data_IF_300942044556
#
_entry.id   IF_300942044556
#
_cell.length_a   1.000
_cell.length_b   1.000
_cell.length_c   1.000
_cell.angle_alpha   90.00
_cell.angle_beta   90.00
_cell.angle_gamma   90.00
#
_symmetry.space_group_name_H-M   'P 1'
#
loop_
_entity.id
_entity.type
_entity.pdbx_description
1 polymer ?
#
# COMPACT_ATOMS: atom_id res chain seq x y z
N UNK A 1 -7.84 -18.31 -14.69
CA UNK A 1 -6.85 -17.54 -13.80
C UNK A 1 -6.53 -17.56 -12.49
N UNK A 2 -7.79 -16.31 -12.01
CA UNK A 2 -6.89 -16.51 -10.23
C UNK A 2 -7.85 -18.03 -9.76
N UNK A 3 -8.63 -18.37 -10.23
CA UNK A 3 -9.30 -19.42 -10.13
C UNK A 3 -8.44 -20.55 -10.45
N UNK A 4 -7.59 -20.85 -11.24
CA UNK A 4 -6.36 -21.44 -11.82
C UNK A 4 -5.26 -21.43 -11.11
N UNK A 5 -4.86 -20.46 -10.06
CA UNK A 5 -3.87 -19.86 -8.99
C UNK A 5 -4.20 -20.34 -8.47
N UNK A 6 -5.31 -20.08 -7.76
CA UNK A 6 -6.05 -20.55 -5.94
C UNK A 6 -5.84 -22.02 -6.09
N UNK A 7 -6.30 -22.99 -7.38
CA UNK A 7 -5.91 -24.76 -7.55
C UNK A 7 -4.83 -25.14 -7.27
N UNK A 8 -3.90 -24.51 -8.26
CA UNK A 8 -2.88 -24.83 -8.32
C UNK A 8 -1.89 -24.44 -7.20
N UNK A 9 -1.45 -23.08 -7.11
CA UNK A 9 -0.04 -22.48 -6.79
C UNK A 9 -0.45 -21.44 -5.14
N UNK A 10 -2.00 -21.16 -4.97
CA UNK A 10 -2.42 -20.26 -4.27
C UNK A 10 -3.57 -20.96 -2.87
N UNK A 11 -2.98 -22.38 -3.12
CA UNK A 11 -3.29 -23.14 -1.61
C UNK A 11 -3.35 -23.44 -0.77
N UNK A 12 -1.51 -22.57 -0.80
CA UNK A 12 -0.96 -23.60 0.25
C UNK A 12 0.48 -22.74 1.45
N UNK A 13 -0.10 -21.28 0.99
CA UNK A 13 0.42 -20.17 2.19
C UNK A 13 -0.34 -19.78 2.98
N UNK A 14 -0.12 -20.14 4.20
CA UNK A 14 -0.06 -19.71 5.55
C UNK A 14 0.33 -18.30 6.28
N UNK A 15 -0.51 -17.06 4.63
CA UNK A 15 -0.41 -15.65 5.09
C UNK A 15 -1.77 -15.27 4.79
N UNK A 16 -1.91 -14.80 5.91
CA UNK A 16 -3.31 -13.95 6.19
C UNK A 16 -3.75 -13.00 5.60
N UNK A 17 -3.69 -13.07 4.09
CA UNK A 17 -3.61 -12.22 2.61
C UNK A 17 -4.28 -12.86 1.90
N UNK A 18 -5.76 -12.30 1.75
CA UNK A 18 -6.37 -12.94 0.45
C UNK A 18 -5.92 -11.68 -0.79
N UNK A 19 -5.24 -12.71 -1.81
CA UNK A 19 -4.51 -11.87 -2.87
C UNK A 19 -5.76 -12.03 -4.22
N UNK A 20 -6.04 -11.36 -4.89
CA UNK A 20 -6.88 -10.92 -6.03
C UNK A 20 -5.91 -10.17 -7.09
N UNK A 21 -5.53 -10.53 -8.26
CA UNK A 21 -5.17 -9.93 -9.27
C UNK A 21 -5.69 -9.58 -10.54
N UNK A 22 -5.76 -8.97 -11.47
CA UNK A 22 -6.50 -8.20 -12.59
C UNK A 22 -5.21 -8.21 -13.77
N UNK A 23 -5.40 -9.33 -14.81
CA UNK A 23 -4.18 -9.13 -15.92
C UNK A 23 -4.60 -8.23 -16.99
N UNK A 24 -4.07 -7.11 -16.94
CA UNK A 24 -4.42 -6.01 -18.07
C UNK A 24 -3.40 -6.24 -19.20
N UNK A 25 -4.34 -6.14 -20.58
CA UNK A 25 -3.35 -6.27 -21.96
C UNK A 25 -2.91 -5.00 -22.26
N UNK A 26 -1.61 -5.00 -22.39
CA UNK A 26 -0.88 -3.77 -22.70
C UNK A 26 -1.78 -3.08 -24.35
N UNK A 27 -2.03 -1.75 -24.45
CA UNK A 27 -2.53 -1.67 -25.44
C UNK A 27 -4.56 -1.83 -26.00
N UNK A 28 -5.34 -2.64 -24.51
CA UNK A 28 -6.59 -2.79 -24.58
C UNK A 28 -7.17 -2.04 -23.66
N UNK A 29 -6.03 -1.33 -22.99
CA UNK A 29 -6.92 -0.67 -21.89
C UNK A 29 -6.09 1.21 -21.42
N UNK A 30 -6.86 1.95 -21.60
CA UNK A 30 -6.30 3.18 -21.63
C UNK A 30 -5.72 3.91 -20.19
N UNK A 31 -4.11 3.08 -20.05
CA UNK A 31 -3.62 2.97 -19.03
C UNK A 31 -2.09 3.94 -19.84
N UNK A 32 -1.87 5.19 -19.12
CA UNK A 32 -1.23 6.24 -19.38
C UNK A 32 -0.09 5.34 -19.12
N UNK A 33 1.01 5.27 -19.74
CA UNK A 33 1.95 4.37 -19.57
C UNK A 33 3.16 5.73 -18.27
N UNK A 34 2.19 6.95 -17.75
CA UNK A 34 2.80 7.50 -16.71
C UNK A 34 2.28 7.46 -15.45
N UNK A 35 2.19 5.99 -15.29
CA UNK A 35 1.78 5.53 -14.01
C UNK A 35 3.18 5.66 -12.78
N UNK A 36 2.83 5.57 -11.87
CA UNK A 36 4.06 5.95 -10.65
C UNK A 36 4.16 4.83 -10.23
N UNK A 37 5.53 3.95 -9.41
CA UNK A 37 5.49 2.51 -8.53
C UNK A 37 5.18 2.70 -7.31
N UNK A 38 4.56 2.26 -6.56
CA UNK A 38 4.46 2.35 -4.78
C UNK A 38 5.09 0.98 -4.76
N UNK A 39 6.24 1.00 -3.75
CA UNK A 39 7.11 0.01 -3.07
C UNK A 39 5.81 -1.20 -2.59
N UNK A 40 5.75 -2.32 -2.84
CA UNK A 40 4.28 -3.36 -2.50
C UNK A 40 5.03 -3.76 -0.75
N UNK A 41 4.07 -3.43 0.15
CA UNK A 41 4.38 -3.68 1.40
C UNK A 41 4.91 -4.98 1.79
N UNK A 42 5.72 -5.39 2.82
CA UNK A 42 6.50 -6.78 3.00
C UNK A 42 5.47 -7.69 3.00
N UNK A 43 4.17 -7.79 3.56
CA UNK A 43 3.59 -8.22 4.26
C UNK A 43 2.56 -9.39 2.40
N UNK A 44 2.84 -8.70 1.67
CA UNK A 44 2.06 -8.68 0.24
C UNK A 44 3.50 -9.05 -1.23
N UNK A 45 4.81 -9.20 -0.70
CA UNK A 45 5.38 -9.02 -1.30
C UNK A 45 5.58 -10.64 -1.79
N UNK A 46 5.69 -11.95 -0.74
CA UNK A 46 5.46 -13.43 -0.78
C UNK A 46 4.35 -13.51 -2.11
N UNK A 47 3.10 -13.25 -1.60
CA UNK A 47 2.29 -13.38 -2.86
C UNK A 47 2.15 -13.01 -3.91
N UNK A 48 2.46 -11.67 -4.16
CA UNK A 48 2.49 -11.15 -5.51
C UNK A 48 3.79 -11.76 -6.23
N UNK A 49 5.34 -12.41 -5.47
CA UNK A 49 5.98 -13.12 -6.49
C UNK A 49 5.61 -14.43 -6.77
N UNK A 50 4.92 -14.91 -6.14
CA UNK A 50 3.94 -16.42 -6.07
C UNK A 50 3.20 -16.17 -7.43
N UNK A 51 2.33 -15.32 -7.60
CA UNK A 51 1.59 -15.04 -8.98
C UNK A 51 2.50 -14.99 -9.46
N UNK A 52 3.70 -13.51 -10.06
CA UNK A 52 4.23 -13.74 -11.02
C UNK A 52 5.10 -14.66 -11.41
N UNK A 53 4.93 -15.85 -10.69
CA UNK A 53 5.89 -16.96 -11.00
C UNK A 53 5.06 -18.12 -11.68
N UNK A 54 3.68 -18.29 -10.96
CA UNK A 54 2.89 -18.63 -11.39
C UNK A 54 2.32 -18.33 -13.36
N UNK A 55 2.18 -16.80 -12.94
CA UNK A 55 1.86 -16.34 -14.29
C UNK A 55 2.90 -16.94 -15.73
N UNK A 56 4.52 -16.42 -15.12
CA UNK A 56 4.98 -16.62 -16.28
C UNK A 56 5.40 -17.93 -16.85
N UNK A 57 5.47 -18.77 -15.78
CA UNK A 57 4.97 -20.67 -15.80
C UNK A 57 4.30 -20.89 -17.04
N UNK A 58 2.73 -19.90 -16.74
CA UNK A 58 1.56 -21.07 -17.68
C UNK A 58 1.69 -20.00 -18.95
N UNK A 59 2.30 -18.48 -19.03
CA UNK A 59 1.88 -17.54 -20.15
C UNK A 59 3.32 -17.22 -20.82
N UNK A 60 4.36 -18.64 -21.15
CA UNK A 60 5.67 -18.44 -22.32
C UNK A 60 5.66 -17.19 -22.51
N UNK A 61 7.05 -16.37 -23.03
CA UNK A 61 7.31 -15.23 -24.01
C UNK A 61 6.06 -13.99 -23.45
N UNK A 62 5.40 -13.90 -22.30
CA UNK A 62 5.39 -12.45 -22.17
C UNK A 62 6.10 -11.99 -20.94
N UNK A 63 6.05 -10.53 -20.60
CA UNK A 63 6.24 -10.15 -19.35
C UNK A 63 5.21 -9.40 -18.77
N UNK A 64 5.19 -9.56 -17.19
CA UNK A 64 4.66 -9.09 -16.30
C UNK A 64 4.68 -7.82 -15.69
N UNK A 65 3.94 -6.93 -15.71
CA UNK A 65 4.87 -5.42 -14.82
C UNK A 65 3.04 -4.95 -14.04
N UNK A 66 3.40 -4.83 -12.62
CA UNK A 66 2.77 -4.57 -11.81
C UNK A 66 2.57 -3.20 -11.61
N UNK A 67 1.37 -2.83 -11.74
CA UNK A 67 0.68 -1.59 -11.83
C UNK A 67 0.02 -0.82 -10.40
N UNK A 68 1.19 -0.82 -9.25
CA UNK A 68 1.17 -1.01 -7.86
C UNK A 68 0.33 0.39 -7.43
N UNK A 69 0.46 1.20 -7.80
CA UNK A 69 -0.41 2.67 -7.48
C UNK A 69 -1.99 2.38 -8.18
N UNK A 70 -2.51 1.69 -9.17
CA UNK A 70 -3.46 1.27 -9.62
C UNK A 70 -4.57 0.44 -8.22
N UNK A 71 -3.57 -0.22 -7.63
CA UNK A 71 -3.84 -1.68 -6.45
C UNK A 71 -5.30 -0.95 -5.25
N UNK A 72 -5.37 -2.02 -4.72
CA UNK A 72 -6.08 -1.32 -3.25
C UNK A 72 -6.49 -2.95 -1.82
N UNK A 73 -6.72 -2.07 -1.39
CA UNK A 73 -6.85 -3.48 -0.43
C UNK A 73 -7.68 -3.45 0.88
N UNK A 74 -7.91 -4.16 1.74
CA UNK A 74 -8.75 -4.06 3.27
C UNK A 74 -7.30 -4.44 4.05
N UNK A 75 -7.33 -3.23 5.14
CA UNK A 75 -6.64 -3.12 6.64
C UNK A 75 -7.04 -2.95 7.76
N UNK A 76 -7.16 -4.33 8.21
CA UNK A 76 -7.63 -4.10 9.65
C UNK A 76 -7.05 -3.46 10.83
N UNK A 77 -7.59 -1.80 11.27
CA UNK A 77 -6.61 -1.19 12.13
C UNK A 77 -7.18 -1.08 13.59
N UNK A 78 -6.39 -0.97 14.71
CA UNK A 78 -6.49 -0.74 15.75
C UNK A 78 -5.70 -0.09 16.67
N UNK A 79 -6.07 0.52 17.39
CA UNK A 79 -5.60 1.08 18.66
C UNK A 79 -6.36 2.93 18.55
N UNK A 80 -7.38 2.68 17.98
CA UNK A 80 -8.43 4.12 17.72
C UNK A 80 -8.25 4.54 19.40
N UNK A 81 -9.00 5.52 19.56
CA UNK A 81 -9.57 6.06 21.06
C UNK A 81 -10.85 5.64 21.05
N UNK A 82 -11.53 4.94 20.34
CA UNK A 82 -13.02 4.56 20.63
C UNK A 82 -12.77 3.36 20.62
N UNK A 83 -11.98 2.51 20.95
CA UNK A 83 -10.90 1.00 21.46
C UNK A 83 -11.25 -0.02 19.95
N UNK A 84 -12.20 1.07 19.39
CA UNK A 84 -12.51 -0.59 18.36
C UNK A 84 -11.52 -0.98 17.11
N UNK A 85 -11.92 -2.04 16.83
CA UNK A 85 -11.20 -2.07 15.34
C UNK A 85 -11.64 -1.90 14.10
N UNK A 86 -11.23 -1.57 12.98
CA UNK A 86 -12.04 -0.41 12.35
C UNK A 86 -11.00 -1.40 10.63
N UNK A 87 -12.14 -1.65 9.97
CA UNK A 87 -11.27 -2.16 7.87
C UNK A 87 -11.85 -1.37 7.37
N UNK A 88 -10.48 -0.65 7.08
CA UNK A 88 -10.31 0.35 5.74
C UNK A 88 -9.63 0.16 4.76
N UNK A 89 -10.53 0.24 3.82
CA UNK A 89 -10.80 0.28 2.61
C UNK A 89 -9.10 1.16 1.60
N UNK A 90 -8.64 0.90 1.80
CA UNK A 90 -7.52 1.86 1.41
C UNK A 90 -6.54 1.67 -0.37
N UNK A 91 -6.22 2.40 -0.52
CA UNK A 91 -5.09 2.44 -2.21
C UNK A 91 -3.88 1.95 -1.45
N UNK A 92 -3.12 0.91 -2.28
CA UNK A 92 -1.64 0.92 -2.69
C UNK A 92 -0.87 1.87 -1.57
N UNK A 93 -0.90 2.82 -1.87
CA UNK A 93 -0.05 4.09 -1.49
C UNK A 93 0.03 4.34 0.14
N UNK A 94 -1.76 4.29 0.55
CA UNK A 94 -2.04 4.65 1.85
C UNK A 94 -1.98 3.41 2.65
N UNK A 95 -1.88 2.15 2.08
CA UNK A 95 -1.71 0.77 2.72
C UNK A 95 -0.13 0.52 3.22
N UNK A 96 0.42 1.14 1.94
CA UNK A 96 2.31 1.07 2.51
C UNK A 96 2.85 1.87 3.49
N UNK A 97 2.04 3.49 3.66
CA UNK A 97 2.29 4.28 4.58
C UNK A 97 1.94 3.79 6.01
N UNK A 98 0.40 3.37 5.34
CA UNK A 98 -0.17 2.50 7.50
C UNK A 98 0.79 1.67 7.65
N UNK A 99 0.98 1.04 7.13
CA UNK A 99 2.03 -0.46 7.38
C UNK A 99 4.21 -0.04 8.01
N UNK A 100 4.00 1.37 7.41
CA UNK A 100 5.45 2.03 8.04
C UNK A 100 5.05 2.17 9.16
N UNK A 101 4.19 2.51 10.14
CA UNK A 101 3.89 2.92 11.27
C UNK A 101 3.54 1.62 12.21
N UNK A 102 3.19 0.82 11.82
CA UNK A 102 2.98 -0.71 12.38
C UNK A 102 4.70 -1.15 12.54
N UNK A 103 5.49 -1.23 11.45
CA UNK A 103 6.87 -1.14 11.88
C UNK A 103 7.29 -0.29 12.48
N UNK A 104 7.20 0.83 12.73
CA UNK A 104 7.95 1.41 13.50
C UNK A 104 7.40 1.17 14.75
N UNK A 105 6.03 1.08 15.25
CA UNK A 105 5.81 0.71 16.92
C UNK A 105 6.27 -0.59 17.26
N UNK A 106 6.64 -1.36 16.59
CA UNK A 106 6.93 -2.49 16.46
C UNK A 106 8.98 -3.16 16.97
N UNK A 107 9.19 -1.67 15.99
CA UNK A 107 10.66 -1.41 16.79
C UNK A 107 10.98 -0.51 17.88
N UNK A 108 10.22 -0.30 18.78
CA UNK A 108 9.79 0.51 20.21
C UNK A 108 9.90 2.24 19.79
N UNK A 109 9.48 2.32 19.19
CA UNK A 109 9.38 3.60 18.18
C UNK A 109 8.17 4.24 18.86
N UNK A 110 8.08 5.56 19.37
CA UNK A 110 6.94 6.13 19.57
C UNK A 110 6.24 7.65 19.46
N UNK A 111 7.76 8.31 18.39
CA UNK A 111 7.91 9.34 18.02
C UNK A 111 7.21 9.92 16.71
N UNK A 112 6.60 9.11 16.08
CA UNK A 112 5.55 9.24 14.49
C UNK A 112 7.06 8.96 13.63
N UNK A 113 6.76 9.05 12.24
CA UNK A 113 7.29 9.06 11.43
C UNK A 113 7.56 10.42 10.79
N UNK A 114 8.45 10.94 10.27
CA UNK A 114 8.51 12.75 9.70
C UNK A 114 8.21 12.04 7.86
N UNK A 115 7.60 13.53 7.43
CA UNK A 115 7.47 13.60 6.06
C UNK A 115 8.22 12.83 5.34
N UNK A 116 9.72 13.41 5.37
CA UNK A 116 11.08 13.25 4.78
C UNK A 116 11.24 11.63 4.78
N UNK A 117 11.05 10.79 6.02
CA UNK A 117 11.34 9.56 6.14
C UNK A 117 10.54 8.85 5.71
N UNK A 118 9.00 9.05 5.43
CA UNK A 118 8.27 8.67 4.71
C UNK A 118 8.36 8.66 3.25
N UNK A 119 8.59 9.90 2.90
CA UNK A 119 9.39 10.05 1.47
C UNK A 119 10.45 9.02 0.67
N UNK A 120 11.30 8.95 2.07
CA UNK A 120 12.52 8.54 1.51
C UNK A 120 12.41 6.81 1.75
N UNK A 121 11.80 6.50 2.38
CA UNK A 121 11.15 4.96 2.31
C UNK A 121 10.36 4.58 1.29
N UNK A 122 9.69 5.12 0.79
CA UNK A 122 8.38 5.39 -0.47
C UNK A 122 9.53 5.43 -1.77
N UNK A 123 10.46 6.00 -1.63
CA UNK A 123 11.76 6.12 -3.09
C UNK A 123 10.87 7.01 -4.10
N UNK A 124 11.94 7.67 -4.69
CA UNK A 124 12.03 8.50 -5.64
C UNK A 124 10.71 8.60 -6.79
N UNK A 125 10.40 7.60 -7.31
CA UNK A 125 9.07 7.06 -8.04
C UNK A 125 7.89 7.62 -7.64
N UNK A 126 7.39 7.35 -6.44
CA UNK A 126 6.42 8.16 -6.00
C UNK A 126 6.19 10.01 -5.98
N UNK A 127 5.30 10.28 -7.05
CA UNK A 127 5.52 11.67 -6.95
C UNK A 127 5.12 12.47 -5.49
N UNK A 128 5.36 13.65 -5.02
CA UNK A 128 5.45 14.68 -3.79
C UNK A 128 3.93 14.83 -3.72
N UNK A 129 3.25 15.31 -5.12
CA UNK A 129 1.80 15.70 -4.81
C UNK A 129 0.92 14.23 -4.38
N UNK A 130 1.54 13.46 -5.19
CA UNK A 130 0.62 11.81 -4.98
C UNK A 130 0.95 11.47 -3.27
N UNK A 131 2.21 12.05 -2.65
CA UNK A 131 2.59 11.69 -1.39
C UNK A 131 1.42 12.69 0.24
N UNK A 132 1.80 13.73 -0.49
CA UNK A 132 0.77 14.94 -0.32
C UNK A 132 -0.34 14.70 0.10
N UNK A 133 -1.12 14.62 -1.21
CA UNK A 133 -2.88 14.32 -1.19
C UNK A 133 -2.85 12.90 -0.10
N UNK A 134 -2.04 11.78 -0.74
CA UNK A 134 -2.43 10.54 0.53
C UNK A 134 -2.35 10.77 1.94
N UNK A 135 -1.26 11.87 2.62
CA UNK A 135 -1.31 11.72 3.95
C UNK A 135 -2.25 12.66 4.20
N UNK A 136 -2.67 13.74 3.27
CA UNK A 136 -4.27 14.59 4.24
C UNK A 136 -5.10 13.22 4.07
N UNK A 137 -5.32 12.76 3.47
CA UNK A 137 -6.26 11.75 3.21
C UNK A 137 -6.46 11.09 4.10
N UNK A 138 -5.21 10.79 5.12
CA UNK A 138 -4.85 9.89 6.51
C UNK A 138 -5.30 10.62 7.47
N UNK A 139 -4.75 12.30 7.05
CA UNK A 139 -4.14 12.65 8.45
C UNK A 139 -5.13 13.84 8.61
N UNK A 140 -5.46 14.50 7.58
CA UNK A 140 -6.02 15.94 8.00
C UNK A 140 -7.38 15.78 7.85
N UNK A 141 -8.74 14.79 7.74
CA UNK A 141 -10.08 14.91 7.71
C UNK A 141 -10.26 14.54 8.91
N UNK A 142 -10.91 15.58 9.65
CA UNK A 142 -11.35 15.98 11.15
C UNK A 142 -12.21 14.86 11.61
N UNK A 143 -11.97 14.06 12.51
CA UNK A 143 -13.13 12.60 12.89
C UNK A 143 -13.24 11.64 12.19
N UNK A 144 -12.68 11.63 10.78
CA UNK A 144 -11.74 10.36 10.11
C UNK A 144 -10.61 10.34 9.96
N UNK A 145 -9.63 11.09 10.74
CA UNK A 145 -8.40 10.88 10.17
C UNK A 145 -7.35 9.32 11.28
N UNK A 146 -7.09 8.45 10.32
CA UNK A 146 -6.49 7.55 10.97
C UNK A 146 -4.85 7.71 11.39
N UNK A 147 -4.27 8.52 10.71
CA UNK A 147 -3.08 9.30 11.47
C UNK A 147 -3.17 10.57 11.92
N UNK A 148 -2.17 11.01 12.61
CA UNK A 148 -1.94 12.12 13.86
C UNK A 148 -0.91 13.26 13.05
N UNK A 149 -0.98 14.19 12.34
CA UNK A 149 -0.46 15.30 12.27
C UNK A 149 -0.22 15.94 12.75
N UNK A 150 1.53 16.65 13.44
CA UNK A 150 2.17 17.20 14.22
C UNK A 150 3.25 18.24 13.45
N UNK A 151 2.91 19.56 13.37
CA UNK A 151 1.88 20.36 13.40
C UNK A 151 0.27 20.27 12.57
N UNK A 152 -1.11 20.59 13.83
CA UNK A 152 -2.24 20.32 13.17
C UNK A 152 -1.99 21.48 12.02
N UNK A 153 -3.14 20.55 11.12
CA UNK A 153 -3.05 21.73 9.75
C UNK A 153 -3.74 20.93 8.81
N UNK A 154 -4.67 21.83 7.94
CA UNK A 154 -5.47 21.31 6.63
C UNK A 154 -4.06 20.70 5.52
N UNK A 155 -2.95 21.42 5.77
CA UNK A 155 -1.96 21.38 4.49
C UNK A 155 -0.59 20.14 4.73
N UNK A 156 -0.21 19.91 3.92
CA UNK A 156 1.07 18.65 4.45
C UNK A 156 2.28 19.35 3.70
N UNK A 157 3.55 19.37 4.41
CA UNK A 157 4.50 20.20 4.38
C UNK A 157 5.55 19.44 4.16
N UNK A 158 6.75 19.50 4.06
CA UNK A 158 8.23 18.80 4.38
C UNK A 158 8.37 18.33 6.46
N UNK A 159 7.99 19.54 6.65
CA UNK A 159 8.26 19.40 8.72
C UNK A 159 7.51 18.73 8.96
N UNK A 160 6.12 18.11 8.58
CA UNK A 160 5.06 17.70 9.28
C UNK A 160 5.57 16.01 9.67
N UNK A 161 5.47 15.36 10.57
CA UNK A 161 5.62 14.42 11.22
C UNK A 161 3.95 13.96 11.32
N UNK A 162 3.87 12.44 11.65
CA UNK A 162 2.53 11.88 11.44
C UNK A 162 2.91 10.69 12.97
N UNK A 163 1.67 10.05 13.72
CA UNK A 163 1.80 9.13 14.33
C UNK A 163 0.12 8.63 14.17
N UNK A 164 0.23 7.09 15.12
CA UNK A 164 -0.99 6.80 15.25
C UNK A 164 -1.66 7.72 16.37
#
# INVERSE_FOLDING_TARGET
>A
LMQEYREGDGGEGDSNVDLSVQVLTTGSWPIDGGGFRVPIPKELQDCASRFEDFYLRTHSGRKLSWQTHMGHGEVRASGFADGKKHDLCVGTLQMTVLMMFSEEEGDGGSGGISYEDIRARLGADVPEPELKRTLQSLACVKGKNVLIKAPLGKDVTEGDRFSW
#
